data_IF_749533135855
#
_entry.id   IF_749533135855
#
_cell.length_a   1.000
_cell.length_b   1.000
_cell.length_c   1.000
_cell.angle_alpha   90.00
_cell.angle_beta   90.00
_cell.angle_gamma   90.00
#
_symmetry.space_group_name_H-M   'P 1'
#
loop_
_entity.id
_entity.type
_entity.pdbx_description
1 polymer ?
#
# COMPACT_ATOMS: atom_id res chain seq x y z
N UNK A 1 -33.31 -72.12 -19.21
CA UNK A 1 -32.29 -71.49 -18.95
C UNK A 1 -32.18 -70.30 -19.71
N UNK A 2 -31.58 -69.17 -18.79
CA UNK A 2 -31.73 -67.88 -18.88
C UNK A 2 -32.27 -66.85 -19.15
N UNK A 3 -32.72 -66.46 -18.12
CA UNK A 3 -33.51 -64.98 -17.97
C UNK A 3 -34.00 -64.32 -16.71
N UNK A 4 -32.82 -64.52 -15.72
CA UNK A 4 -33.32 -63.96 -14.12
C UNK A 4 -31.83 -63.58 -13.70
N UNK A 5 -30.86 -63.01 -14.47
CA UNK A 5 -29.53 -62.89 -13.80
C UNK A 5 -29.50 -61.38 -15.00
N UNK A 6 -29.73 -59.66 -14.36
CA UNK A 6 -29.75 -58.30 -14.98
C UNK A 6 -30.70 -57.54 -14.58
N UNK A 7 -31.10 -57.81 -13.21
CA UNK A 7 -32.04 -56.45 -12.78
C UNK A 7 -31.12 -56.39 -11.23
N UNK A 8 -30.25 -56.51 -10.86
CA UNK A 8 -29.72 -56.51 -9.13
C UNK A 8 -28.90 -55.67 -9.41
N UNK A 9 -27.98 -54.65 -10.37
CA UNK A 9 -26.73 -54.17 -10.35
C UNK A 9 -26.94 -53.13 -10.94
N UNK A 10 -28.08 -52.03 -10.54
CA UNK A 10 -28.07 -50.72 -11.09
C UNK A 10 -28.74 -49.80 -10.06
N UNK A 11 -28.27 -50.30 -8.41
CA UNK A 11 -28.86 -49.63 -7.49
C UNK A 11 -27.82 -49.71 -6.51
N UNK A 12 -26.70 -49.84 -6.55
CA UNK A 12 -25.33 -49.63 -5.68
C UNK A 12 -24.71 -48.43 -6.25
N UNK A 13 -24.53 -47.49 -5.11
CA UNK A 13 -23.53 -46.71 -5.06
C UNK A 13 -23.47 -45.57 -6.55
N UNK A 14 -24.78 -44.39 -6.20
CA UNK A 14 -24.52 -43.35 -6.25
C UNK A 14 -25.03 -43.04 -4.85
N UNK A 15 -24.46 -43.33 -3.77
CA UNK A 15 -24.54 -42.65 -2.69
C UNK A 15 -23.25 -41.45 -2.91
N UNK A 16 -23.78 -40.28 -3.33
CA UNK A 16 -23.62 -39.43 -2.59
C UNK A 16 -23.17 -38.90 -1.34
N UNK A 17 -22.69 -39.60 -1.00
CA UNK A 17 -21.94 -38.92 0.50
C UNK A 17 -21.12 -37.46 0.31
N UNK A 18 -22.85 -36.96 0.86
CA UNK A 18 -22.62 -35.44 0.96
C UNK A 18 -21.76 -35.33 1.98
N UNK A 19 -20.39 -34.40 1.91
CA UNK A 19 -19.65 -34.38 2.84
C UNK A 19 -20.51 -33.47 4.07
N UNK A 20 -20.07 -33.46 4.62
CA UNK A 20 -20.63 -32.89 6.28
C UNK A 20 -20.46 -31.45 6.24
N UNK A 21 -21.12 -30.25 6.48
CA UNK A 21 -20.60 -29.30 7.24
C UNK A 21 -20.21 -29.35 8.14
N UNK A 22 -19.47 -28.48 8.99
CA UNK A 22 -18.99 -27.92 9.98
C UNK A 22 -19.74 -28.37 11.12
N UNK A 23 -21.09 -27.80 11.29
CA UNK A 23 -22.09 -27.84 12.54
C UNK A 23 -22.18 -29.60 12.63
N UNK A 24 -22.36 -30.08 11.44
CA UNK A 24 -22.01 -31.69 11.48
C UNK A 24 -20.69 -32.49 12.17
N UNK A 25 -19.63 -32.08 11.57
CA UNK A 25 -18.42 -32.18 11.88
C UNK A 25 -17.53 -31.96 13.35
N UNK A 26 -18.56 -30.66 13.86
CA UNK A 26 -18.18 -30.16 15.26
C UNK A 26 -18.88 -30.96 15.95
N UNK A 27 -19.66 -31.70 15.80
CA UNK A 27 -21.09 -32.50 16.91
C UNK A 27 -20.10 -33.31 16.74
N UNK A 28 -19.47 -34.14 15.83
CA UNK A 28 -18.73 -35.20 16.41
C UNK A 28 -17.67 -35.63 17.24
N UNK A 29 -17.06 -33.83 18.00
CA UNK A 29 -16.17 -34.02 18.71
C UNK A 29 -16.79 -33.43 20.39
N UNK A 30 -16.30 -33.35 21.81
CA UNK A 30 -16.78 -33.44 22.52
C UNK A 30 -15.91 -31.86 22.99
N UNK A 31 -15.97 -30.64 24.16
CA UNK A 31 -15.21 -30.54 24.68
C UNK A 31 -14.02 -30.72 25.61
N UNK A 32 -13.11 -30.45 25.83
CA UNK A 32 -11.63 -31.45 26.32
C UNK A 32 -10.39 -31.07 26.16
N UNK A 33 -9.97 -31.52 26.48
CA UNK A 33 -8.12 -31.59 25.86
C UNK A 33 -7.62 -32.67 25.37
N UNK A 34 -6.78 -32.49 24.18
CA UNK A 34 -6.94 -32.36 22.90
C UNK A 34 -5.39 -32.90 22.24
N UNK A 35 -4.61 -34.12 22.67
CA UNK A 35 -3.14 -34.36 21.86
C UNK A 35 -3.20 -33.33 20.85
N UNK A 36 -2.21 -32.63 20.92
CA UNK A 36 -1.33 -31.77 19.63
C UNK A 36 -0.32 -32.42 18.81
N UNK A 37 -0.61 -32.51 17.65
CA UNK A 37 0.06 -32.63 16.80
C UNK A 37 0.70 -31.12 15.63
N UNK A 38 2.24 -30.98 16.39
CA UNK A 38 2.54 -30.04 15.64
C UNK A 38 3.26 -30.36 14.01
N UNK A 39 3.30 -29.40 13.08
CA UNK A 39 3.43 -29.70 11.83
C UNK A 39 5.40 -28.98 12.14
N UNK A 40 6.72 -29.55 11.55
CA UNK A 40 7.95 -29.39 11.71
C UNK A 40 8.40 -29.70 10.29
N UNK A 41 9.50 -28.69 10.05
CA UNK A 41 10.30 -28.77 8.63
C UNK A 41 11.62 -29.72 8.96
N UNK A 42 11.46 -30.62 7.93
CA UNK A 42 12.79 -31.16 8.67
C UNK A 42 13.62 -31.50 7.32
N UNK A 43 13.71 -30.41 6.68
CA UNK A 43 14.00 -29.92 5.40
C UNK A 43 13.34 -29.35 4.14
N UNK A 44 14.10 -29.09 2.92
CA UNK A 44 13.42 -28.08 2.01
C UNK A 44 12.07 -29.07 1.67
N UNK A 45 10.58 -28.13 2.31
CA UNK A 45 9.37 -28.82 1.73
C UNK A 45 9.42 -30.50 2.18
N UNK A 46 10.04 -30.94 3.08
CA UNK A 46 9.56 -32.11 4.08
C UNK A 46 9.60 -31.80 5.19
N UNK A 47 7.70 -31.93 5.32
CA UNK A 47 7.07 -31.55 6.80
C UNK A 47 6.37 -33.00 7.35
N UNK A 48 6.85 -32.93 8.80
CA UNK A 48 6.45 -34.10 9.54
C UNK A 48 5.21 -33.31 10.70
N UNK A 49 4.64 -34.14 11.31
CA UNK A 49 4.09 -33.84 12.58
C UNK A 49 4.30 -34.67 13.56
N UNK A 50 4.52 -33.89 14.98
CA UNK A 50 5.59 -34.55 16.02
C UNK A 50 4.27 -33.80 17.17
N UNK A 51 4.46 -34.81 18.19
CA UNK A 51 3.30 -35.13 19.17
C UNK A 51 4.01 -34.08 20.18
N UNK A 52 3.37 -33.08 20.35
CA UNK A 52 3.61 -31.92 21.27
C UNK A 52 3.29 -32.67 22.79
N UNK A 53 4.15 -32.09 23.51
CA UNK A 53 4.42 -32.42 25.57
C UNK A 53 3.33 -31.97 26.11
N UNK A 54 1.85 -31.02 25.45
CA UNK A 54 0.90 -30.59 26.01
C UNK A 54 -0.38 -30.66 25.67
N UNK A 55 -1.09 -30.91 26.06
CA UNK A 55 -2.82 -30.76 25.66
C UNK A 55 -3.58 -29.46 25.30
N UNK A 56 -3.56 -28.87 24.73
CA UNK A 56 -4.65 -27.79 24.68
C UNK A 56 -6.26 -28.49 24.65
N UNK A 57 -6.96 -27.82 25.73
CA UNK A 57 -8.10 -27.28 25.99
C UNK A 57 -9.12 -26.56 24.84
N UNK A 58 -10.34 -27.59 24.08
CA UNK A 58 -10.93 -26.67 22.89
C UNK A 58 -12.61 -26.67 24.10
N UNK A 59 -12.90 -25.56 24.07
CA UNK A 59 -14.25 -25.79 24.00
C UNK A 59 -15.44 -25.44 23.09
N UNK A 60 -16.79 -25.96 23.12
CA UNK A 60 -17.70 -25.43 21.89
C UNK A 60 -18.60 -25.60 22.64
N UNK A 61 -19.19 -24.12 21.69
CA UNK A 61 -20.18 -23.48 21.97
C UNK A 61 -21.59 -23.46 21.23
N UNK A 62 -22.60 -24.59 21.39
CA UNK A 62 -23.56 -25.06 20.64
C UNK A 62 -24.83 -24.13 20.65
N UNK A 63 -25.55 -23.50 19.78
CA UNK A 63 -26.55 -22.97 20.14
C UNK A 63 -27.54 -23.66 19.28
N UNK A 64 -28.57 -24.18 19.41
CA UNK A 64 -29.40 -25.16 19.35
C UNK A 64 -28.67 -26.26 18.06
N UNK A 65 -29.11 -26.44 16.57
CA UNK A 65 -28.19 -27.13 15.91
C UNK A 65 -27.56 -26.15 15.08
N UNK A 66 -26.83 -24.93 15.80
CA UNK A 66 -25.76 -24.60 15.14
C UNK A 66 -24.68 -24.45 16.05
N UNK A 67 -23.18 -24.63 15.46
CA UNK A 67 -21.97 -24.43 16.40
C UNK A 67 -21.52 -22.89 15.76
N UNK A 68 -21.69 -21.63 16.23
CA UNK A 68 -21.26 -20.12 16.38
C UNK A 68 -20.06 -19.97 16.44
N UNK A 69 -19.50 -20.84 17.45
CA UNK A 69 -17.73 -20.11 17.70
C UNK A 69 -17.70 -21.80 18.36
N UNK A 70 -16.13 -21.70 18.41
CA UNK A 70 -15.22 -22.54 18.88
C UNK A 70 -14.04 -21.60 19.79
N UNK A 71 -13.58 -22.25 20.62
CA UNK A 71 -12.57 -21.60 21.75
C UNK A 71 -11.51 -23.00 21.78
N UNK A 72 -10.41 -22.28 21.53
CA UNK A 72 -9.10 -23.04 21.53
C UNK A 72 -8.05 -22.72 22.42
N UNK A 73 -7.89 -23.05 23.59
CA UNK A 73 -6.68 -22.63 24.48
C UNK A 73 -5.57 -23.15 24.22
N UNK A 74 -4.19 -22.22 23.21
CA UNK A 74 -3.12 -22.35 23.44
C UNK A 74 -2.12 -22.37 24.63
N UNK A 75 -1.32 -23.40 24.63
CA UNK A 75 -0.29 -23.42 25.86
C UNK A 75 0.65 -22.25 25.16
N UNK A 76 0.67 -21.23 26.48
CA UNK A 76 1.44 -19.91 26.60
C UNK A 76 0.76 -18.44 25.80
N UNK A 77 -0.36 -19.02 25.48
CA UNK A 77 -1.38 -17.42 24.70
C UNK A 77 -2.34 -17.70 25.23
N UNK A 78 -2.95 -16.30 24.59
CA UNK A 78 -4.02 -15.97 25.21
C UNK A 78 -5.30 -16.63 24.43
N UNK A 79 -6.41 -16.68 25.26
CA UNK A 79 -7.97 -17.35 24.90
C UNK A 79 -8.43 -17.13 23.07
N UNK A 80 -8.19 -17.96 22.15
CA UNK A 80 -8.48 -17.60 21.20
C UNK A 80 -9.72 -17.95 20.51
N UNK A 81 -10.99 -17.05 20.21
CA UNK A 81 -12.29 -17.79 19.70
C UNK A 81 -12.36 -17.72 18.27
N UNK A 82 -12.87 -18.67 17.46
CA UNK A 82 -12.95 -19.18 16.43
C UNK A 82 -14.45 -18.95 15.92
N UNK A 83 -14.46 -17.88 14.70
CA UNK A 83 -16.39 -17.74 14.48
C UNK A 83 -16.36 -18.59 13.09
N UNK A 84 -17.72 -18.87 13.33
CA UNK A 84 -17.94 -19.70 11.66
C UNK A 84 -18.08 -19.03 10.88
N UNK A 85 -17.57 -19.34 9.70
CA UNK A 85 -17.61 -18.54 8.39
C UNK A 85 -19.06 -18.19 7.62
N UNK A 86 -19.99 -19.03 7.89
CA UNK A 86 -21.14 -18.87 7.75
C UNK A 86 -21.95 -19.39 9.11
N UNK A 87 -22.57 -18.89 9.39
CA UNK A 87 -23.58 -19.72 10.68
C UNK A 87 -23.97 -21.15 10.44
N UNK A 88 -25.43 -20.68 9.48
CA UNK A 88 -26.23 -21.88 8.68
C UNK A 88 -25.39 -22.88 8.15
N UNK A 89 -24.15 -23.07 7.69
CA UNK A 89 -23.81 -24.28 6.72
C UNK A 89 -21.78 -23.51 6.63
N UNK A 90 -20.88 -23.78 8.05
CA UNK A 90 -19.52 -23.18 7.93
C UNK A 90 -19.05 -24.41 7.45
N UNK A 91 -18.16 -23.95 6.38
CA UNK A 91 -17.07 -24.69 6.03
C UNK A 91 -15.37 -24.59 7.05
N UNK A 92 -15.84 -23.75 7.55
CA UNK A 92 -14.11 -23.48 8.78
C UNK A 92 -14.65 -22.40 9.94
N UNK A 93 -13.70 -22.37 11.13
CA UNK A 93 -14.03 -21.09 11.71
C UNK A 93 -13.22 -20.04 11.51
N UNK A 94 -12.99 -18.85 12.09
CA UNK A 94 -11.68 -18.05 11.95
C UNK A 94 -11.08 -17.10 12.87
N UNK A 95 -10.03 -16.81 13.25
CA UNK A 95 -9.83 -15.73 14.23
C UNK A 95 -9.71 -14.36 13.70
N UNK A 96 -9.48 -13.62 14.90
CA UNK A 96 -9.93 -12.23 14.67
C UNK A 96 -9.29 -11.35 13.57
N UNK A 97 -7.93 -12.23 13.32
CA UNK A 97 -6.83 -11.76 12.06
C UNK A 97 -7.47 -12.28 11.05
N UNK A 98 -8.67 -13.25 10.64
CA UNK A 98 -8.77 -13.76 9.23
C UNK A 98 -7.71 -14.59 8.77
N UNK A 99 -6.67 -14.45 8.93
CA UNK A 99 -5.55 -15.48 8.27
C UNK A 99 -5.81 -16.63 9.29
N UNK A 100 -6.09 -17.07 10.13
CA UNK A 100 -6.02 -18.65 10.71
C UNK A 100 -7.05 -19.02 10.48
N UNK A 101 -7.58 -20.38 10.46
CA UNK A 101 -8.51 -21.06 10.04
C UNK A 101 -8.63 -22.47 10.68
N UNK A 102 -9.42 -22.70 11.36
CA UNK A 102 -9.71 -24.21 12.08
C UNK A 102 -10.96 -24.46 11.16
N UNK A 103 -10.88 -25.87 10.94
CA UNK A 103 -11.42 -26.97 10.57
C UNK A 103 -11.62 -28.18 11.06
N UNK A 104 -12.77 -28.60 11.70
CA UNK A 104 -12.71 -29.97 12.12
C UNK A 104 -13.46 -31.28 10.98
N UNK A 105 -12.45 -32.31 10.57
CA UNK A 105 -12.90 -33.10 9.86
C UNK A 105 -12.88 -34.59 10.50
N UNK A 106 -13.37 -35.29 10.51
CA UNK A 106 -13.39 -36.99 10.98
C UNK A 106 -12.74 -37.02 12.58
N UNK A 107 -13.25 -36.11 13.23
CA UNK A 107 -12.70 -35.92 14.77
C UNK A 107 -11.48 -35.38 14.57
N UNK A 108 -10.84 -34.78 13.56
CA UNK A 108 -9.29 -34.21 13.60
C UNK A 108 -9.96 -32.28 13.75
N UNK A 109 -9.31 -31.68 14.43
CA UNK A 109 -9.14 -30.32 14.79
C UNK A 109 -8.16 -29.62 14.04
N UNK A 110 -8.16 -29.26 12.24
CA UNK A 110 -7.25 -28.54 11.82
C UNK A 110 -6.72 -27.21 11.87
N UNK A 111 -5.75 -26.68 12.59
CA UNK A 111 -5.42 -25.20 12.52
C UNK A 111 -4.39 -24.95 11.57
N UNK A 112 -5.01 -23.72 10.76
CA UNK A 112 -4.04 -24.18 9.28
C UNK A 112 -4.00 -22.37 8.77
N UNK A 113 -3.36 -21.82 7.77
CA UNK A 113 -3.62 -20.94 7.49
C UNK A 113 -4.14 -21.33 5.33
N UNK A 114 -4.92 -20.35 4.89
CA UNK A 114 -5.27 -20.44 3.17
C UNK A 114 -4.55 -19.64 2.42
N UNK A 115 -4.26 -20.00 1.21
CA UNK A 115 -4.04 -19.15 0.47
C UNK A 115 -4.62 -19.62 -1.31
N UNK A 116 -5.32 -19.35 -2.04
CA UNK A 116 -6.05 -19.90 -3.01
C UNK A 116 -5.02 -20.23 -4.24
N UNK A 117 -3.86 -20.13 -3.80
CA UNK A 117 -2.34 -20.18 -4.58
C UNK A 117 -2.15 -21.57 -4.16
N UNK A 118 -1.53 -22.17 -2.79
CA UNK A 118 -0.90 -23.12 -2.34
C UNK A 118 -1.99 -23.98 -1.65
N UNK A 119 -3.23 -23.64 -1.15
CA UNK A 119 -4.04 -24.52 -0.52
C UNK A 119 -4.09 -24.19 0.85
N UNK A 120 -4.33 -24.87 2.05
CA UNK A 120 -3.95 -25.14 3.21
C UNK A 120 -2.90 -25.51 3.24
N UNK A 121 -2.04 -24.83 4.72
CA UNK A 121 -0.59 -24.83 5.40
C UNK A 121 -1.08 -24.93 6.88
N UNK A 122 -0.74 -26.71 6.96
CA UNK A 122 -1.45 -27.36 8.37
C UNK A 122 -0.23 -26.99 9.22
N UNK A 123 -0.65 -26.04 10.43
CA UNK A 123 0.15 -25.79 11.98
C UNK A 123 -0.07 -26.75 12.70
N UNK A 124 -1.20 -27.44 13.14
CA UNK A 124 -1.03 -28.37 14.01
C UNK A 124 -2.79 -28.82 13.69
N UNK A 125 -2.16 -30.05 14.24
CA UNK A 125 -3.45 -30.86 14.32
C UNK A 125 -3.64 -31.61 15.61
N UNK A 126 -5.07 -31.01 16.35
CA UNK A 126 -5.70 -31.83 17.75
C UNK A 126 -6.57 -32.69 17.32
N UNK A 127 -6.18 -33.76 18.02
CA UNK A 127 -7.00 -35.09 17.98
C UNK A 127 -6.24 -36.03 18.51
N UNK A 128 -7.52 -37.48 19.04
CA UNK A 128 -7.24 -38.24 19.73
C UNK A 128 -6.60 -39.10 19.03
N UNK A 129 -6.96 -39.61 17.95
CA UNK A 129 -6.30 -40.34 17.15
C UNK A 129 -4.86 -40.58 16.38
N UNK A 130 -5.03 -41.30 15.20
CA UNK A 130 -3.45 -41.29 14.70
C UNK A 130 -3.73 -39.95 13.55
N UNK A 131 -2.64 -39.23 13.28
CA UNK A 131 -2.36 -38.64 12.59
C UNK A 131 -1.23 -39.26 11.24
N UNK A 132 -1.89 -38.78 9.78
CA UNK A 132 -1.32 -39.37 9.03
C UNK A 132 0.03 -38.19 8.99
N UNK A 133 0.17 -38.66 7.01
CA UNK A 133 1.34 -37.65 6.61
C UNK A 133 0.86 -36.58 6.43
N UNK A 134 1.62 -35.29 6.60
CA UNK A 134 1.51 -33.74 5.97
C UNK A 134 0.58 -33.54 4.82
N UNK A 135 1.30 -34.78 3.50
CA UNK A 135 0.59 -34.07 2.81
C UNK A 135 -1.05 -35.11 2.51
N UNK A 136 -0.96 -36.02 2.84
CA UNK A 136 -2.36 -36.60 2.84
C UNK A 136 -3.25 -35.74 4.00
N UNK A 137 -2.96 -35.57 5.22
CA UNK A 137 -4.02 -34.07 5.80
C UNK A 137 -4.26 -33.09 5.03
N UNK A 138 -3.13 -32.30 4.18
CA UNK A 138 -3.39 -31.28 3.66
C UNK A 138 -4.42 -31.47 2.55
N UNK A 139 -4.12 -32.77 1.93
CA UNK A 139 -4.82 -33.08 0.58
C UNK A 139 -6.18 -33.32 0.82
N UNK A 140 -6.63 -33.64 2.29
CA UNK A 140 -8.09 -33.89 2.73
C UNK A 140 -8.64 -33.05 3.09
N UNK A 141 -7.86 -31.70 3.91
CA UNK A 141 -8.41 -30.85 4.16
C UNK A 141 -8.43 -29.50 2.85
N UNK A 142 -7.69 -29.57 2.14
CA UNK A 142 -7.89 -28.96 0.77
C UNK A 142 -9.06 -29.62 0.04
N UNK A 143 -9.69 -30.89 -0.23
CA UNK A 143 -10.63 -31.77 -0.61
C UNK A 143 -12.44 -30.63 0.19
N UNK A 144 -11.72 -31.26 1.11
CA UNK A 144 -13.45 -30.99 2.07
C UNK A 144 -13.26 -29.06 1.91
N UNK A 145 -12.29 -28.44 2.19
CA UNK A 145 -12.45 -26.79 1.60
C UNK A 145 -13.53 -26.41 0.26
N UNK A 146 -12.96 -27.22 -0.79
CA UNK A 146 -13.44 -27.03 -1.93
C UNK A 146 -14.44 -27.55 -2.14
N UNK A 147 -14.66 -28.72 -1.76
CA UNK A 147 -16.36 -29.04 -1.83
C UNK A 147 -17.56 -28.51 -0.88
N UNK A 148 -16.93 -27.79 0.21
CA UNK A 148 -17.88 -27.17 1.01
C UNK A 148 -17.86 -25.49 0.37
N UNK A 149 -16.63 -24.96 0.13
CA UNK A 149 -16.69 -23.71 -0.51
C UNK A 149 -18.19 -23.82 -2.48
N UNK A 150 -18.11 -25.03 -2.30
CA UNK A 150 -19.31 -25.19 -3.78
C UNK A 150 -20.63 -25.27 -3.36
N UNK A 151 -20.89 -26.46 -2.47
CA UNK A 151 -22.21 -26.25 -1.63
C UNK A 151 -22.85 -24.92 -0.79
N UNK A 152 -22.44 -24.15 -0.62
CA UNK A 152 -22.01 -22.76 -0.14
C UNK A 152 -22.24 -21.65 -0.68
N UNK A 153 -22.32 -21.90 -2.02
CA UNK A 153 -22.62 -21.17 -3.01
C UNK A 153 -24.01 -20.07 -2.60
N UNK A 154 -24.99 -20.54 -2.65
CA UNK A 154 -26.37 -20.23 -2.19
C UNK A 154 -26.24 -18.88 -1.03
N UNK A 155 -25.62 -19.68 0.09
CA UNK A 155 -25.34 -18.78 1.27
C UNK A 155 -24.28 -17.91 1.11
N UNK A 156 -23.44 -17.75 0.54
CA UNK A 156 -22.56 -16.85 0.12
C UNK A 156 -23.05 -15.44 -0.58
N UNK A 157 -23.70 -15.99 -1.67
CA UNK A 157 -24.67 -15.24 -2.24
C UNK A 157 -25.73 -14.15 -1.41
N UNK A 158 -26.56 -14.89 -0.64
CA UNK A 158 -27.23 -14.32 0.64
C UNK A 158 -26.71 -13.08 1.12
N UNK A 159 -25.02 -13.63 1.87
CA UNK A 159 -24.20 -13.35 2.64
C UNK A 159 -23.97 -11.84 1.71
N UNK A 160 -23.78 -11.95 0.69
CA UNK A 160 -23.36 -10.44 -0.20
C UNK A 160 -24.24 -9.82 -0.22
N UNK A 161 -25.53 -10.33 -0.37
CA UNK A 161 -26.59 -9.18 -0.61
C UNK A 161 -27.25 -8.85 0.83
N UNK A 162 -26.99 -9.40 1.67
CA UNK A 162 -27.15 -8.39 3.06
C UNK A 162 -26.19 -8.14 3.18
N UNK A 163 -24.88 -8.12 3.19
CA UNK A 163 -23.65 -7.19 3.33
C UNK A 163 -24.08 -6.10 2.65
N UNK A 164 -24.55 -5.89 1.64
CA UNK A 164 -24.79 -4.81 0.16
C UNK A 164 -26.22 -4.07 0.91
N UNK A 165 -27.26 -4.64 1.26
CA UNK A 165 -28.27 -3.92 2.25
C UNK A 165 -27.65 -3.19 3.24
N UNK A 166 -26.93 -3.82 4.19
CA UNK A 166 -27.04 -3.12 5.47
C UNK A 166 -25.99 -2.11 5.28
N UNK A 167 -25.00 -2.36 4.30
CA UNK A 167 -24.28 -1.10 3.61
C UNK A 167 -24.91 0.16 2.93
N UNK A 168 -26.02 -0.30 2.46
CA UNK A 168 -27.13 0.47 1.76
C UNK A 168 -27.65 1.01 2.45
N UNK A 169 -28.67 0.87 3.70
CA UNK A 169 -29.07 1.60 4.44
C UNK A 169 -27.84 2.16 5.55
N UNK A 170 -26.90 1.80 5.61
CA UNK A 170 -25.69 2.58 6.61
C UNK A 170 -25.28 4.09 5.35
N UNK A 171 -24.92 3.71 4.12
CA UNK A 171 -25.02 5.10 3.36
C UNK A 171 -26.03 5.96 3.41
N UNK A 172 -27.83 5.69 3.56
CA UNK A 172 -28.65 6.11 3.71
C UNK A 172 -28.67 6.92 4.96
N UNK A 173 -28.16 6.09 5.99
CA UNK A 173 -28.32 6.63 7.18
C UNK A 173 -26.97 7.90 7.37
N UNK A 174 -25.98 8.33 6.59
CA UNK A 174 -25.00 8.88 6.70
C UNK A 174 -24.85 9.48 5.58
N UNK A 175 -25.71 9.33 4.60
CA UNK A 175 -25.86 10.74 3.39
C UNK A 175 -26.10 11.83 4.05
N UNK A 176 -26.05 13.29 3.42
CA UNK A 176 -26.82 14.11 3.45
C UNK A 176 -28.09 14.20 2.15
N UNK A 177 -28.28 13.51 1.45
CA UNK A 177 -29.20 13.52 0.69
C UNK A 177 -30.39 13.64 1.22
N UNK A 178 -31.80 14.80 1.37
CA UNK A 178 -33.21 14.61 1.66
C UNK A 178 -32.72 15.08 3.14
N UNK A 179 -31.49 14.96 3.59
CA UNK A 179 -31.86 16.09 4.89
C UNK A 179 -31.63 17.62 5.05
N UNK A 180 -32.12 17.97 6.23
CA UNK A 180 -32.00 18.95 6.82
C UNK A 180 -30.82 19.88 7.37
N UNK A 181 -29.98 20.50 6.62
CA UNK A 181 -28.39 20.86 7.58
C UNK A 181 -28.85 22.03 7.39
N UNK A 182 -28.58 22.33 9.51
CA UNK A 182 -28.28 23.40 9.79
C UNK A 182 -26.96 24.36 9.64
N UNK A 183 -25.74 23.27 9.84
CA UNK A 183 -24.78 23.67 9.71
C UNK A 183 -23.25 22.86 8.68
N UNK A 184 -22.37 23.49 8.32
CA UNK A 184 -21.55 22.79 8.06
C UNK A 184 -19.99 23.12 9.06
N UNK A 185 -19.04 22.79 9.09
CA UNK A 185 -17.64 22.58 10.00
C UNK A 185 -16.61 22.26 9.35
N UNK A 186 -15.37 22.73 8.73
CA UNK A 186 -14.20 21.78 8.67
C UNK A 186 -13.62 21.78 9.61
N UNK A 187 -13.06 20.90 10.02
CA UNK A 187 -11.80 20.02 11.06
C UNK A 187 -10.82 19.44 10.71
N UNK A 188 -9.44 19.95 11.26
CA UNK A 188 -8.27 19.14 10.81
C UNK A 188 -8.02 18.49 12.28
N UNK A 189 -7.98 17.13 11.64
CA UNK A 189 -7.67 15.55 12.58
C UNK A 189 -6.91 15.97 13.72
N UNK A 190 -5.51 16.81 13.14
CA UNK A 190 -4.40 16.82 14.54
C UNK A 190 -3.67 18.24 13.52
N UNK A 191 -3.78 19.11 14.18
CA UNK A 191 -3.16 20.40 13.72
C UNK A 191 -1.78 20.05 13.60
N UNK A 192 -0.79 19.78 12.80
CA UNK A 192 0.57 19.91 12.48
C UNK A 192 1.34 21.41 13.28
N UNK A 193 2.44 20.98 13.87
CA UNK A 193 3.34 22.12 14.53
C UNK A 193 3.59 22.76 13.13
N UNK A 194 4.08 21.63 12.30
CA UNK A 194 4.80 21.68 11.02
C UNK A 194 4.72 21.89 9.86
N UNK A 195 4.10 23.06 9.26
CA UNK A 195 3.40 22.95 8.01
C UNK A 195 3.92 24.17 6.80
N UNK A 196 4.11 23.40 5.86
CA UNK A 196 4.72 24.30 4.61
C UNK A 196 4.69 23.49 3.35
N UNK A 197 5.29 24.00 2.38
CA UNK A 197 5.01 23.58 1.14
C UNK A 197 5.22 21.64 0.97
N UNK A 198 4.46 21.12 0.25
CA UNK A 198 4.25 19.69 -0.08
C UNK A 198 3.89 18.83 1.46
N UNK A 199 3.43 19.50 2.35
CA UNK A 199 3.18 18.49 3.56
C UNK A 199 1.68 18.48 3.32
N UNK A 200 1.13 17.30 3.84
CA UNK A 200 -0.29 16.68 3.60
C UNK A 200 -1.05 16.73 5.02
N UNK A 201 -2.18 17.84 5.04
CA UNK A 201 -2.87 17.71 6.29
C UNK A 201 -4.49 16.49 5.97
N UNK A 202 -4.76 15.92 7.39
CA UNK A 202 -6.22 15.70 6.95
C UNK A 202 -6.99 16.58 7.80
N UNK A 203 -8.05 16.71 6.75
CA UNK A 203 -8.74 17.52 7.23
C UNK A 203 -10.73 16.84 7.15
N UNK A 204 -11.86 17.01 7.91
CA UNK A 204 -12.90 16.30 7.93
C UNK A 204 -13.79 17.34 7.87
N UNK A 205 -15.16 16.95 6.97
CA UNK A 205 -16.25 17.97 7.19
C UNK A 205 -17.22 17.12 8.49
N UNK A 206 -17.76 18.05 9.83
CA UNK A 206 -18.52 17.94 10.63
C UNK A 206 -19.66 18.84 9.86
N UNK A 207 -21.28 18.05 9.36
CA UNK A 207 -22.53 18.31 9.56
C UNK A 207 -23.18 18.22 10.42
N UNK A 208 -23.85 19.33 11.29
CA UNK A 208 -25.20 19.41 12.74
C UNK A 208 -26.28 20.05 11.44
N UNK A 209 -27.21 18.68 11.94
CA UNK A 209 -28.50 18.37 10.79
C UNK A 209 -29.30 19.61 11.78
N UNK A 210 -30.50 20.05 11.44
CA UNK A 210 -31.40 20.70 12.05
C UNK A 210 -32.11 20.08 13.34
N UNK A 211 -32.09 18.43 13.59
CA UNK A 211 -32.59 17.77 14.38
C UNK A 211 -31.21 17.58 15.30
N UNK A 212 -30.06 18.15 15.17
CA UNK A 212 -29.24 17.92 16.55
C UNK A 212 -28.24 17.00 15.98
N UNK A 213 -28.88 15.90 15.09
CA UNK A 213 -27.58 14.85 14.72
C UNK A 213 -26.67 15.58 13.96
N UNK A 214 -25.17 15.13 14.19
CA UNK A 214 -24.12 15.29 13.49
C UNK A 214 -23.72 14.30 13.32
N UNK A 215 -23.23 14.84 11.74
CA UNK A 215 -22.99 13.85 10.68
C UNK A 215 -21.47 13.99 10.34
N UNK A 216 -20.40 12.88 10.57
CA UNK A 216 -18.66 13.23 10.10
C UNK A 216 -18.30 12.40 9.03
N UNK A 217 -17.03 13.14 8.79
CA UNK A 217 -16.59 12.23 7.03
C UNK A 217 -15.72 11.32 7.44
N UNK A 218 -15.24 10.26 7.10
CA UNK A 218 -14.35 9.27 7.57
C UNK A 218 -12.83 9.82 8.60
N UNK A 219 -12.62 10.94 8.22
CA UNK A 219 -11.45 11.41 8.65
C UNK A 219 -11.32 11.89 10.65
N UNK A 220 -12.72 12.22 10.39
CA UNK A 220 -13.64 12.28 12.14
C UNK A 220 -13.86 11.70 12.28
N UNK A 221 -13.76 10.09 11.95
CA UNK A 221 -14.37 9.03 12.55
C UNK A 221 -15.86 8.61 12.22
N UNK A 222 -16.57 9.29 11.24
CA UNK A 222 -18.19 9.29 10.67
C UNK A 222 -18.06 8.21 9.02
N UNK A 223 -19.12 8.24 8.88
CA UNK A 223 -19.40 7.54 7.89
C UNK A 223 -19.94 8.54 6.48
N UNK A 224 -19.83 9.42 6.82
CA UNK A 224 -20.58 10.81 5.71
C UNK A 224 -19.55 10.75 4.55
N UNK A 225 -20.24 10.38 3.19
CA UNK A 225 -18.98 10.55 2.00
C UNK A 225 -18.67 11.55 1.43
N UNK A 226 -18.00 12.06 1.62
CA UNK A 226 -16.65 13.21 0.54
C UNK A 226 -18.01 13.71 -0.67
N UNK A 227 -18.66 13.16 -1.36
CA UNK A 227 -19.36 13.16 -2.64
C UNK A 227 -20.39 13.65 -2.41
N UNK A 228 -21.02 14.10 -1.28
CA UNK A 228 -22.11 14.74 -0.60
C UNK A 228 -21.79 16.31 -0.84
N UNK A 229 -20.40 16.35 -1.06
CA UNK A 229 -19.80 18.11 -0.63
C UNK A 229 -19.27 18.56 -2.24
N UNK A 230 -19.24 19.96 -2.40
CA UNK A 230 -18.51 20.63 -3.21
C UNK A 230 -17.45 21.51 -2.19
N UNK A 231 -16.42 20.98 -2.51
CA UNK A 231 -15.29 21.48 -1.97
C UNK A 231 -14.33 22.59 -2.95
N UNK A 232 -14.02 23.77 -2.80
CA UNK A 232 -12.93 24.68 -3.31
C UNK A 232 -11.63 24.84 -2.65
N UNK A 233 -10.73 24.60 -2.22
CA UNK A 233 -9.43 25.04 -2.15
C UNK A 233 -8.46 26.11 -2.27
N UNK A 234 -7.91 26.48 -1.41
CA UNK A 234 -6.73 27.65 -2.04
C UNK A 234 -5.63 27.38 -1.00
N UNK A 235 -4.14 27.47 -1.84
CA UNK A 235 -3.03 26.98 -1.37
C UNK A 235 -2.87 25.62 -1.12
N UNK A 236 -3.50 25.31 -1.84
CA UNK A 236 -3.30 23.10 -2.34
C UNK A 236 -3.76 22.57 -3.12
N UNK A 237 -4.16 21.55 -3.14
CA UNK A 237 -5.06 20.48 -3.57
C UNK A 237 -5.60 19.63 -2.36
N UNK A 238 -6.90 19.77 -2.72
CA UNK A 238 -7.59 18.61 -1.51
C UNK A 238 -8.46 17.60 -2.32
N UNK A 239 -8.67 16.07 -1.88
CA UNK A 239 -8.82 15.41 -2.14
C UNK A 239 -9.06 14.37 -0.96
N UNK A 240 -10.25 13.55 -1.28
CA UNK A 240 -10.30 12.48 -0.20
C UNK A 240 -10.52 12.72 1.02
N UNK A 241 -10.22 14.33 2.12
CA UNK A 241 -10.29 14.66 3.29
C UNK A 241 -8.70 14.81 3.57
N UNK A 242 -7.82 14.12 2.40
CA UNK A 242 -6.32 15.07 3.07
C UNK A 242 -6.52 16.37 1.69
N UNK A 243 -5.59 17.38 2.38
CA UNK A 243 -5.03 18.46 2.26
C UNK A 243 -3.73 18.78 1.72
N UNK A 244 -3.06 18.86 -0.09
CA UNK A 244 -1.95 19.12 -0.10
C UNK A 244 -1.05 20.28 -0.42
N UNK A 245 -0.30 20.67 1.12
CA UNK A 245 -0.13 22.19 0.29
C UNK A 245 0.46 22.39 -1.12
N UNK A 246 0.74 23.64 -1.60
CA UNK A 246 0.96 23.82 -2.98
C UNK A 246 2.88 23.64 -2.65
N UNK A 247 3.71 23.23 -3.98
CA UNK A 247 4.54 23.01 -3.64
C UNK A 247 5.48 24.51 -4.43
N UNK A 248 4.54 25.50 -4.25
CA UNK A 248 4.97 26.98 -4.97
C UNK A 248 3.92 27.96 -4.09
N UNK A 249 4.96 28.94 -3.74
CA UNK A 249 4.30 29.92 -2.51
C UNK A 249 3.30 30.92 -3.20
N UNK A 250 3.62 31.13 -4.47
CA UNK A 250 2.86 31.63 -5.58
C UNK A 250 1.60 31.30 -5.26
N UNK A 251 1.39 30.19 -5.01
CA UNK A 251 -0.13 29.54 -5.21
C UNK A 251 -0.89 29.68 -3.47
N UNK A 252 -0.34 30.24 -3.14
CA UNK A 252 -0.32 30.20 -1.55
C UNK A 252 -0.85 31.54 -1.20
N UNK A 253 -1.74 31.92 -1.69
CA UNK A 253 -2.10 33.78 -0.49
C UNK A 253 -1.93 33.86 0.35
N UNK A 254 -1.55 34.79 1.00
CA UNK A 254 -1.48 35.18 2.25
C UNK A 254 -1.36 33.92 3.62
N UNK A 255 -0.17 33.27 2.91
CA UNK A 255 0.32 32.48 3.61
C UNK A 255 -0.54 31.16 4.68
N UNK A 256 -1.28 30.68 3.69
CA UNK A 256 -2.46 29.97 4.63
C UNK A 256 -3.15 29.03 3.23
N UNK A 257 -3.40 27.88 4.08
CA UNK A 257 -4.38 26.98 3.17
C UNK A 257 -5.69 27.48 3.58
N UNK A 258 -7.09 27.29 2.60
CA UNK A 258 -8.59 27.43 2.94
C UNK A 258 -9.15 26.82 2.25
N UNK A 259 -10.30 26.05 2.63
CA UNK A 259 -11.05 25.18 2.39
C UNK A 259 -12.52 26.11 2.74
N UNK A 260 -13.60 26.16 1.20
CA UNK A 260 -14.92 26.45 1.08
C UNK A 260 -15.84 24.96 0.73
N UNK A 261 -16.60 24.96 1.85
CA UNK A 261 -17.31 23.46 1.36
C UNK A 261 -18.94 23.68 1.33
N UNK A 262 -19.39 23.63 0.56
CA UNK A 262 -21.16 23.26 0.22
C UNK A 262 -21.80 22.21 0.27
N UNK A 263 -23.14 21.90 0.78
CA UNK A 263 -23.68 20.73 0.11
C UNK A 263 -24.17 20.77 -0.76
N UNK A 264 -24.13 19.63 -1.60
CA UNK A 264 -24.39 19.46 -3.18
C UNK A 264 -25.98 19.16 -2.46
N UNK A 265 -26.72 19.33 -1.80
CA UNK A 265 -27.73 18.86 -0.87
C UNK A 265 -28.59 20.31 -0.77
N UNK A 266 -27.75 21.18 -0.34
CA UNK A 266 -28.60 23.00 0.26
C UNK A 266 -26.85 23.63 0.23
N UNK A 267 -27.18 24.08 -1.19
CA UNK A 267 -26.22 25.30 -1.11
C UNK A 267 -25.82 26.46 -0.62
N UNK A 268 -27.06 26.66 0.21
CA UNK A 268 -27.22 27.83 1.21
C UNK A 268 -26.31 27.46 2.38
N UNK A 269 -26.02 26.44 2.78
CA UNK A 269 -25.34 26.23 4.09
C UNK A 269 -23.62 26.22 3.68
N UNK A 270 -23.01 26.63 3.82
CA UNK A 270 -21.60 26.70 3.74
C UNK A 270 -20.55 26.82 5.23
N UNK A 271 -19.64 26.05 4.55
CA UNK A 271 -18.48 26.13 5.98
C UNK A 271 -17.32 26.43 5.48
N UNK A 272 -16.53 27.33 5.65
CA UNK A 272 -15.17 27.89 5.50
C UNK A 272 -13.80 27.06 6.78
N UNK A 273 -12.69 27.00 6.15
CA UNK A 273 -11.70 26.89 6.61
C UNK A 273 -10.56 27.80 6.44
N UNK A 274 -9.67 28.30 7.35
CA UNK A 274 -8.62 29.08 7.10
C UNK A 274 -7.69 28.54 8.35
N UNK A 275 -6.14 28.25 7.80
CA UNK A 275 -5.39 27.76 8.69
C UNK A 275 -3.92 28.14 8.09
N UNK A 276 -2.94 29.23 9.08
CA UNK A 276 -1.88 29.50 8.95
C UNK A 276 -1.08 28.80 8.52
N UNK A 277 0.12 28.85 7.36
CA UNK A 277 1.41 28.02 7.52
C UNK A 277 2.39 28.56 7.83
N UNK A 278 3.40 27.77 8.37
CA UNK A 278 4.65 28.14 8.82
C UNK A 278 5.97 28.25 8.09
N UNK A 279 6.13 27.05 6.99
CA UNK A 279 6.74 27.14 6.44
C UNK A 279 8.08 26.11 7.37
N UNK A 280 7.61 25.80 8.32
CA UNK A 280 9.03 24.62 9.02
C UNK A 280 9.03 23.12 8.40
N UNK A 281 9.49 23.48 7.24
CA UNK A 281 9.54 21.97 6.31
C UNK A 281 11.15 22.45 5.70
N UNK A 282 11.75 21.17 5.40
CA UNK A 282 12.81 21.08 4.49
C UNK A 282 12.31 20.59 3.11
N UNK A 283 13.18 21.62 2.39
CA UNK A 283 12.84 21.70 0.90
C UNK A 283 14.07 20.77 0.38
N UNK A 284 13.31 20.16 -1.04
CA UNK A 284 14.20 19.31 -1.67
C UNK A 284 13.95 19.61 -3.32
N UNK A 285 14.59 20.36 -4.12
CA UNK A 285 14.88 20.65 -5.48
C UNK A 285 15.82 19.61 -6.37
N UNK A 286 15.05 19.12 -7.06
CA UNK A 286 15.82 18.17 -8.17
C UNK A 286 15.97 18.95 -9.93
N UNK A 287 17.19 19.51 -10.02
CA UNK A 287 16.98 19.98 -11.33
C UNK A 287 18.40 19.43 -11.75
N UNK A 288 18.54 17.72 -11.52
CA UNK A 288 20.00 17.60 -12.47
C UNK A 288 19.28 16.70 -14.00
N UNK A 289 20.43 16.80 -14.27
CA UNK A 289 20.55 16.33 -15.30
C UNK A 289 19.88 14.21 -15.29
N UNK A 290 19.41 13.96 -16.36
CA UNK A 290 19.04 12.84 -16.91
C UNK A 290 20.09 12.04 -17.40
N UNK A 291 20.12 10.62 -16.89
CA UNK A 291 21.00 9.72 -17.47
C UNK A 291 21.09 9.31 -18.71
N UNK A 292 22.04 9.08 -19.48
CA UNK A 292 22.06 8.35 -20.72
C UNK A 292 21.33 7.26 -20.94
N UNK A 293 20.78 6.78 -21.57
CA UNK A 293 20.63 5.57 -22.29
C UNK A 293 21.66 4.29 -22.25
N UNK A 294 21.35 2.87 -21.96
CA UNK A 294 22.27 1.91 -21.82
C UNK A 294 22.06 1.47 -23.20
N UNK A 295 23.52 1.35 -23.36
CA UNK A 295 23.38 0.57 -25.20
C UNK A 295 23.08 -0.65 -25.51
N UNK A 296 22.48 -1.28 -26.26
CA UNK A 296 21.89 -2.28 -26.51
C UNK A 296 23.09 -3.66 -27.41
N UNK A 297 23.18 -4.69 -26.29
CA UNK A 297 24.32 -5.44 -26.90
C UNK A 297 23.50 -6.58 -27.86
N UNK A 298 24.11 -7.49 -28.50
CA UNK A 298 23.47 -8.47 -29.28
C UNK A 298 22.38 -8.45 -30.28
N UNK A 299 22.05 -6.78 -30.70
CA UNK A 299 21.31 -6.75 -31.68
C UNK A 299 22.51 -7.19 -33.47
N UNK A 300 21.80 -7.94 -33.94
CA UNK A 300 22.45 -8.23 -35.41
C UNK A 300 23.33 -7.26 -36.21
N UNK A 301 24.43 -6.95 -36.07
CA UNK A 301 25.05 -6.49 -36.83
C UNK A 301 25.88 -5.04 -36.22
N UNK A 302 25.48 -4.28 -35.14
CA UNK A 302 26.56 -3.54 -34.06
C UNK A 302 25.95 -3.52 -32.94
N UNK A 303 27.08 -3.26 -32.12
CA UNK A 303 26.48 -2.74 -30.66
C UNK A 303 26.24 -1.89 -30.40
N UNK A 304 25.71 -1.01 -29.92
CA UNK A 304 24.56 0.25 -29.35
C UNK A 304 25.70 1.16 -28.52
N UNK A 305 25.90 2.07 -28.26
CA UNK A 305 26.89 2.98 -27.92
C UNK A 305 25.84 3.24 -26.69
N UNK A 306 26.49 3.74 -25.07
CA UNK A 306 26.01 4.31 -24.30
C UNK A 306 25.38 5.70 -24.59
N UNK A 307 24.34 6.04 -24.30
CA UNK A 307 23.95 7.56 -24.26
C UNK A 307 24.69 8.99 -23.10
N UNK A 308 24.99 9.79 -23.89
CA UNK A 308 25.81 10.98 -22.74
C UNK A 308 24.07 11.17 -21.90
N UNK A 309 24.79 11.59 -20.69
CA UNK A 309 24.15 12.27 -19.54
C UNK A 309 23.38 13.81 -20.12
N UNK A 310 22.43 14.24 -19.48
CA UNK A 310 22.48 15.59 -19.71
C UNK A 310 22.96 16.05 -18.68
N UNK A 311 24.00 17.53 -18.97
CA UNK A 311 24.08 18.32 -17.85
C UNK A 311 22.72 18.79 -17.06
N UNK A 312 23.46 19.21 -15.83
CA UNK A 312 22.31 19.80 -14.33
C UNK A 312 22.24 21.11 -15.02
N UNK A 313 20.79 21.22 -14.45
CA UNK A 313 20.36 22.94 -14.70
C UNK A 313 21.25 23.88 -13.83
N UNK A 314 21.37 24.79 -14.96
CA UNK A 314 22.21 26.16 -14.00
C UNK A 314 21.19 26.82 -13.37
N UNK A 315 20.47 27.25 -12.17
CA UNK A 315 20.27 28.48 -11.92
C UNK A 315 20.69 29.25 -11.19
N UNK A 316 19.74 30.50 -10.82
CA UNK A 316 19.59 31.90 -10.11
C UNK A 316 18.66 32.06 -9.24
N UNK A 317 19.26 31.83 -7.91
CA UNK A 317 18.36 32.00 -6.85
C UNK A 317 18.50 33.25 -6.34
N UNK A 318 17.13 34.14 -6.19
CA UNK A 318 16.87 35.25 -5.39
C UNK A 318 16.59 35.23 -3.90
N UNK A 319 17.27 35.81 -2.67
CA UNK A 319 16.89 35.53 -1.81
C UNK A 319 16.27 36.60 -1.05
N UNK A 320 15.31 36.69 -0.08
CA UNK A 320 14.70 37.96 0.63
C UNK A 320 14.36 37.30 1.67
N UNK A 321 14.78 38.28 2.52
CA UNK A 321 13.99 37.60 3.98
C UNK A 321 13.09 38.27 3.93
N UNK A 322 12.04 37.58 4.98
CA UNK A 322 10.15 38.06 5.29
C UNK A 322 9.94 37.43 6.60
N UNK A 323 8.78 37.80 7.32
CA UNK A 323 7.93 37.68 8.45
C UNK A 323 6.66 36.86 8.38
N UNK A 324 6.75 36.19 8.11
CA UNK A 324 5.08 35.22 8.35
C UNK A 324 4.75 34.46 9.36
N UNK A 325 3.52 35.13 10.18
CA UNK A 325 2.96 34.62 11.41
C UNK A 325 3.95 34.63 12.33
N UNK A 326 4.50 36.52 12.28
CA UNK A 326 5.63 35.74 13.35
C UNK A 326 6.98 35.74 13.28
N UNK A 327 7.46 34.74 12.33
CA UNK A 327 8.20 33.83 11.79
C UNK A 327 8.98 34.39 11.18
N UNK A 328 10.39 34.45 11.14
CA UNK A 328 11.49 34.67 10.23
C UNK A 328 11.30 33.89 8.87
N UNK A 329 11.25 33.94 7.82
CA UNK A 329 11.29 33.20 6.82
C UNK A 329 12.40 33.56 5.82
N UNK A 330 12.77 32.82 4.52
CA UNK A 330 13.18 33.37 3.71
C UNK A 330 12.47 32.80 2.68
N UNK A 331 12.44 34.03 1.44
CA UNK A 331 11.65 33.69 0.11
C UNK A 331 13.05 33.36 -0.77
N UNK A 332 12.55 32.18 -1.43
CA UNK A 332 13.45 31.67 -2.33
C UNK A 332 13.19 31.81 -3.77
N UNK A 333 13.42 32.47 -4.79
CA UNK A 333 13.03 32.33 -6.53
C UNK A 333 14.33 31.79 -7.16
N UNK A 334 13.85 30.53 -7.52
CA UNK A 334 14.66 29.80 -8.31
C UNK A 334 14.34 30.16 -10.01
N UNK A 335 15.13 30.96 -10.37
CA UNK A 335 14.95 30.69 -12.20
C UNK A 335 16.18 30.18 -13.09
N UNK A 336 16.10 29.72 -14.24
CA UNK A 336 16.72 29.01 -14.87
C UNK A 336 17.71 30.22 -15.36
N UNK A 337 18.92 30.07 -15.42
CA UNK A 337 19.73 30.72 -15.91
C UNK A 337 20.22 31.19 -17.51
N UNK A 338 19.47 30.31 -18.41
CA UNK A 338 20.14 30.53 -19.78
C UNK A 338 18.80 31.37 -19.79
N UNK A 339 17.44 30.88 -19.52
CA UNK A 339 16.10 31.93 -20.20
C UNK A 339 15.24 32.67 -18.89
N UNK A 340 16.15 33.08 -17.55
CA UNK A 340 15.42 33.47 -17.00
C UNK A 340 14.03 33.11 -16.27
N UNK A 341 13.51 32.03 -17.03
CA UNK A 341 11.84 31.17 -16.22
C UNK A 341 12.18 31.34 -14.81
N UNK A 342 10.96 31.27 -14.36
CA UNK A 342 11.19 31.21 -12.92
C UNK A 342 10.46 29.30 -12.62
N UNK A 343 11.73 28.77 -12.21
CA UNK A 343 10.89 27.56 -12.34
C UNK A 343 10.42 26.87 -10.84
N UNK A 344 10.32 27.94 -9.66
CA UNK A 344 10.04 27.58 -8.17
C UNK A 344 10.40 29.21 -7.26
N UNK A 345 8.93 29.49 -6.54
CA UNK A 345 9.29 30.02 -5.71
C UNK A 345 8.49 29.51 -3.98
N UNK A 346 9.77 29.58 -3.54
CA UNK A 346 9.31 28.99 -2.33
C UNK A 346 9.61 30.39 -0.57
N UNK A 347 8.65 29.54 0.48
CA UNK A 347 9.13 30.13 1.61
C UNK A 347 9.99 29.19 2.73
N UNK A 348 10.74 29.49 3.43
CA UNK A 348 11.24 28.31 3.93
C UNK A 348 11.68 29.05 5.36
N UNK A 349 11.27 28.81 6.53
CA UNK A 349 11.47 29.13 7.77
C UNK A 349 13.24 28.70 7.82
N UNK A 350 13.77 29.93 8.66
CA UNK A 350 15.45 30.01 8.82
C UNK A 350 15.73 28.90 9.40
N UNK A 351 15.80 28.22 9.75
CA UNK A 351 15.79 27.27 10.95
C UNK A 351 16.08 25.43 9.80
N UNK A 352 14.90 25.78 8.44
CA UNK A 352 14.65 24.55 8.08
C UNK A 352 16.14 24.60 6.73
N UNK A 353 16.40 23.25 6.20
CA UNK A 353 17.46 23.13 5.05
C UNK A 353 16.70 22.93 3.79
N UNK A 354 17.23 23.68 2.76
CA UNK A 354 17.10 23.78 1.48
C UNK A 354 18.58 23.21 0.86
N UNK A 355 17.79 21.78 0.03
CA UNK A 355 18.74 20.82 -1.10
C UNK A 355 17.96 21.48 -1.99
N UNK A 356 19.06 21.55 -3.02
CA UNK A 356 19.48 21.80 -4.27
C UNK A 356 20.64 20.89 -4.89
N UNK A 357 19.48 20.02 -5.54
CA UNK A 357 20.28 19.16 -7.11
C UNK A 357 20.19 19.40 -8.38
N UNK A 358 21.25 20.18 -8.69
CA UNK A 358 21.68 20.71 -10.24
C UNK A 358 23.17 19.45 -10.37
N UNK A 359 22.89 18.24 -9.95
CA UNK A 359 24.12 17.19 -10.92
C UNK A 359 23.72 17.14 -12.36
N UNK A 360 25.20 16.84 -13.22
CA UNK A 360 25.02 16.04 -14.46
C UNK A 360 24.54 14.65 -13.84
N UNK A 361 23.89 14.23 -15.22
CA UNK A 361 23.41 12.72 -15.55
C UNK A 361 24.38 11.79 -15.86
N UNK A 362 24.21 10.59 -15.47
CA UNK A 362 25.45 9.81 -15.43
C UNK A 362 25.41 9.31 -17.22
N UNK A 363 26.83 8.84 -17.98
CA UNK A 363 26.94 8.39 -19.32
C UNK A 363 26.18 6.77 -19.25
N UNK A 364 25.37 6.61 -19.93
CA UNK A 364 24.67 4.81 -19.80
C UNK A 364 26.14 4.00 -20.19
N UNK A 365 26.14 2.48 -19.93
CA UNK A 365 26.82 1.78 -20.37
C UNK A 365 26.92 1.42 -21.91
N UNK A 366 27.94 0.88 -22.42
CA UNK A 366 27.90 0.56 -23.90
C UNK A 366 27.59 -1.29 -24.05
N UNK A 367 26.99 -1.43 -24.87
CA UNK A 367 26.50 -2.64 -25.24
C UNK A 367 27.40 -4.12 -25.45
N UNK A 368 26.97 -5.43 -24.94
CA UNK A 368 28.27 -5.92 -25.48
C UNK A 368 28.26 -5.89 -26.97
N UNK A 369 29.34 -6.65 -26.78
CA UNK A 369 29.79 -6.90 -28.67
C UNK A 369 29.17 -7.49 -28.92
N UNK A 370 28.91 -8.47 -30.45
CA UNK A 370 28.51 -9.67 -30.90
C UNK A 370 29.46 -10.51 -31.30
N UNK A 371 28.73 -12.10 -31.13
CA UNK A 371 29.86 -12.60 -31.53
C UNK A 371 30.38 -12.96 -32.95
N UNK A 372 29.98 -11.95 -34.12
CA UNK A 372 30.25 -12.22 -35.40
C UNK A 372 31.54 -11.48 -35.75
N UNK A 373 32.25 -10.94 -34.96
CA UNK A 373 33.75 -10.06 -34.78
C UNK A 373 33.18 -8.29 -34.13
N UNK A 374 32.24 -7.71 -33.68
CA UNK A 374 31.75 -6.73 -33.12
C UNK A 374 32.46 -6.46 -31.78
N UNK A 375 33.42 -5.25 -31.47
CA UNK A 375 33.84 -4.69 -30.63
C UNK A 375 32.37 -4.44 -30.04
N UNK A 376 32.94 -4.25 -28.07
CA UNK A 376 31.89 -3.95 -27.15
C UNK A 376 31.34 -2.46 -28.15
N UNK A 377 30.79 -1.73 -27.29
CA UNK A 377 30.02 -0.80 -27.27
C UNK A 377 30.94 0.69 -26.64
N UNK A 378 31.05 1.73 -26.65
CA UNK A 378 31.54 2.64 -25.73
C UNK A 378 30.72 3.29 -24.81
N UNK A 379 30.86 3.52 -23.60
CA UNK A 379 29.78 3.95 -22.81
C UNK A 379 29.96 5.75 -23.25
N UNK A 380 28.69 6.19 -22.44
CA UNK A 380 28.39 8.05 -22.91
C UNK A 380 29.08 8.44 -21.55
N UNK A 381 29.33 9.68 -22.32
CA UNK A 381 29.87 11.03 -21.25
C UNK A 381 28.73 10.99 -19.93
N UNK A 382 29.37 11.31 -18.82
CA UNK A 382 28.28 11.90 -18.01
C UNK A 382 28.36 13.46 -17.97
N UNK A 383 26.82 13.94 -18.46
CA UNK A 383 26.43 15.34 -18.14
C UNK A 383 27.28 16.50 -17.12
N UNK A 384 27.95 17.59 -17.14
CA UNK A 384 28.24 18.49 -15.93
C UNK A 384 27.60 18.81 -15.44
N UNK A 385 27.81 19.61 -13.99
CA UNK A 385 26.66 19.91 -13.14
C UNK A 385 26.36 21.13 -13.56
N UNK A 386 24.63 21.69 -13.35
CA UNK A 386 24.85 23.04 -12.95
C UNK A 386 25.37 24.21 -12.68
N UNK A 387 25.78 25.75 -12.90
CA UNK A 387 25.72 26.45 -11.25
C UNK A 387 24.33 27.13 -11.03
N UNK A 388 24.94 27.07 -9.83
CA UNK A 388 23.74 28.09 -9.12
C UNK A 388 24.57 29.43 -8.07
N UNK A 389 23.99 30.47 -8.97
CA UNK A 389 24.02 31.97 -8.71
C UNK A 389 23.20 31.98 -7.35
N UNK A 390 23.25 32.69 -6.64
CA UNK A 390 22.93 32.96 -4.99
C UNK A 390 22.50 34.56 -5.05
N UNK A 391 22.09 35.28 -4.72
CA UNK A 391 21.68 36.62 -4.77
C UNK A 391 20.89 37.37 -3.91
N UNK A 392 20.93 38.22 -3.35
CA UNK A 392 20.15 38.37 -2.41
C UNK A 392 20.20 39.17 -0.84
N UNK A 393 19.59 40.30 -0.26
CA UNK A 393 19.72 41.57 0.84
C UNK A 393 19.16 40.75 1.98
N UNK A 394 19.94 40.58 3.13
CA UNK A 394 19.17 40.69 4.55
C UNK A 394 18.61 39.45 5.17
N UNK A 395 19.45 37.75 4.41
CA UNK A 395 19.45 36.94 4.62
C UNK A 395 20.79 36.19 5.37
N UNK A 396 20.93 36.55 6.48
CA UNK A 396 22.05 36.24 7.38
C UNK A 396 22.04 34.79 7.38
N UNK A 397 21.20 34.04 7.49
CA UNK A 397 21.17 32.29 7.69
C UNK A 397 20.10 31.57 7.13
N UNK A 398 20.69 31.39 5.60
CA UNK A 398 19.83 30.14 4.95
C UNK A 398 20.92 28.81 4.79
N UNK A 399 20.35 28.39 5.40
CA UNK A 399 20.68 26.40 5.24
C UNK A 399 20.66 26.19 3.85
N UNK A 400 21.02 26.20 3.27
CA UNK A 400 21.08 25.42 1.72
C UNK A 400 22.28 24.76 1.30
N UNK A 401 22.07 23.33 1.22
CA UNK A 401 23.39 22.36 0.18
C UNK A 401 23.13 21.98 -0.83
N UNK A 402 23.94 22.49 -1.75
CA UNK A 402 23.95 22.80 -3.37
C UNK A 402 24.77 21.54 -3.74
N UNK A 403 23.90 20.34 -4.48
CA UNK A 403 24.85 19.41 -4.84
C UNK A 403 24.97 19.50 -6.60
N UNK A 404 26.60 19.89 -7.06
CA UNK A 404 26.48 20.22 -8.35
C UNK A 404 27.19 19.69 -9.28
N UNK A 405 28.04 17.99 -8.17
CA UNK A 405 29.16 17.18 -9.17
C UNK A 405 28.43 16.79 -10.80
N UNK A 406 29.35 17.00 -11.65
CA UNK A 406 28.88 16.21 -12.67
C UNK A 406 28.99 14.53 -12.61
N UNK A 407 27.97 14.05 -13.81
CA UNK A 407 27.49 12.84 -13.98
C UNK A 407 28.78 12.15 -14.48
N UNK A 408 28.48 10.49 -13.19
CA UNK A 408 29.55 9.34 -13.75
C UNK A 408 29.88 9.12 -15.34
N UNK A 409 31.18 8.35 -15.93
CA UNK A 409 30.89 8.00 -16.88
C UNK A 409 30.48 6.48 -17.23
N UNK A 410 29.55 6.53 -18.59
CA UNK A 410 29.19 4.98 -18.80
C UNK A 410 30.63 4.15 -18.57
N UNK A 411 30.62 3.15 -18.61
CA UNK A 411 31.65 1.86 -18.73
C UNK A 411 30.99 1.30 -20.33
N UNK A 412 32.12 1.23 -20.94
CA UNK A 412 32.38 0.58 -21.73
C UNK A 412 31.77 -1.01 -22.06
N UNK A 413 30.89 -1.45 -22.72
CA UNK A 413 30.85 -2.94 -23.45
C UNK A 413 31.71 -3.78 -23.41
N UNK A 414 31.84 -4.97 -22.77
CA UNK A 414 32.46 -5.76 -23.10
C UNK A 414 32.95 -6.34 -24.62
N UNK A 415 33.61 -6.88 -24.87
CA UNK A 415 33.96 -7.65 -26.49
C UNK A 415 33.15 -9.20 -25.92
N UNK A 416 32.87 -9.58 -26.76
CA UNK A 416 31.83 -10.99 -27.08
C UNK A 416 32.66 -12.46 -26.65
N UNK A 417 33.52 -11.78 -27.60
CA UNK A 417 35.09 -12.91 -28.20
C UNK A 417 36.21 -12.33 -27.62
N UNK A 418 37.31 -13.11 -27.46
CA UNK A 418 39.09 -13.18 -27.16
C UNK A 418 39.41 -11.85 -28.07
N UNK A 419 39.15 -12.03 -29.21
CA UNK A 419 39.95 -11.41 -30.27
C UNK A 419 38.94 -9.77 -30.37
N UNK A 420 37.15 -9.65 -30.16
CA UNK A 420 36.81 -8.71 -29.59
C UNK A 420 37.53 -7.43 -28.79
N UNK A 421 37.16 -6.57 -29.08
CA UNK A 421 37.90 -5.19 -27.98
C UNK A 421 36.72 -4.38 -27.23
N UNK A 422 37.19 -4.73 -25.28
CA UNK A 422 36.21 -3.58 -24.90
C UNK A 422 36.08 -2.57 -25.45
N UNK A 423 34.19 -1.97 -25.61
CA UNK A 423 34.28 -0.45 -25.67
C UNK A 423 35.30 0.88 -24.94
N UNK A 424 35.49 2.03 -25.42
CA UNK A 424 36.10 2.70 -24.05
C UNK A 424 35.32 2.98 -23.37
N UNK A 425 34.80 3.62 -21.93
CA UNK A 425 34.76 4.01 -20.68
C UNK A 425 34.15 5.36 -21.31
N UNK A 426 33.21 5.87 -21.42
CA UNK A 426 32.84 7.55 -21.01
C UNK A 426 33.67 8.42 -20.27
N UNK A 427 33.92 9.46 -20.07
CA UNK A 427 34.10 10.58 -19.23
C UNK A 427 33.27 11.13 -18.11
N UNK A 428 33.89 11.62 -17.19
CA UNK A 428 33.21 11.97 -16.02
C UNK A 428 32.53 13.67 -16.52
N UNK A 429 31.52 14.13 -16.06
CA UNK A 429 31.59 15.03 -16.43
C UNK A 429 31.98 16.27 -15.09
N UNK A 430 32.34 17.23 -15.60
CA UNK A 430 32.51 18.49 -14.88
C UNK A 430 31.64 18.87 -13.35
N UNK A 431 32.11 18.99 -12.73
CA UNK A 431 31.53 19.78 -11.36
C UNK A 431 31.08 21.38 -12.15
N UNK A 432 29.56 21.70 -11.38
CA UNK A 432 29.62 23.03 -11.60
C UNK A 432 29.89 24.19 -10.72
N UNK A 433 29.40 25.26 -10.32
CA UNK A 433 30.02 26.53 -10.16
C UNK A 433 29.36 26.56 -8.60
N UNK A 434 29.22 27.30 -7.85
CA UNK A 434 28.72 27.84 -7.05
C UNK A 434 28.89 29.56 -6.48
N UNK A 435 28.06 30.36 -6.78
CA UNK A 435 28.93 31.65 -6.35
C UNK A 435 27.31 32.43 -5.57
N UNK A 436 27.90 33.04 -4.44
CA UNK A 436 27.05 33.17 -3.25
C UNK A 436 27.53 34.75 -3.34
#
# INVERSE_FOLDING_TARGET
MKKIISICLILVSTFSFSQDNQNLEVSKIESGSYPVYKMLERGYEKYIFELAKKQWPVEIFPEGDLIPKILIKKVGIVEEYYKADLPAFPAYYFGGNAEVCVTVIDKKIYYYTWSGKSGAEISYILTKEKVSTYNFEKEQLDEYRKTMKGQQSGARSERIENKAELAAKEAEENTLKGKSIKSISLKMVDAPKEIGHLSVVSIGVETTLTNGKVLKTKNLGGLTPYADFNIKSVGGDYAGGDFKVASDSRKIPNDKIELSVTSKYNSGVKGTFSYPINYMNNLHYQYQGFGGSFGRGGVHGKSVHGGHGKNGRSVNGTLEKQSVNGQNITKIVFRDAANGQVLTEAKVHVNNKVTLNVKGGNGGNGGKGHFSGDNGGNGGDGGNGGTVMLSGGGVNQLNIDIQNAGGNAGAGGAGNESYNKKGANGRRGSAGSIIK
#
